data_IF_503551443511
#
_entry.id   IF_503551443511
#
_cell.length_a   1.000
_cell.length_b   1.000
_cell.length_c   1.000
_cell.angle_alpha   90.00
_cell.angle_beta   90.00
_cell.angle_gamma   90.00
#
_symmetry.space_group_name_H-M   'P 1'
#
loop_
_entity.id
_entity.type
_entity.pdbx_description
1 polymer ?
#
# COMPACT_ATOMS: atom_id res chain seq x y z
N UNK A 1 -3.40 -41.83 6.98
CA UNK A 1 -4.39 -42.09 7.73
C UNK A 1 -3.95 -41.18 8.60
N UNK A 2 -4.96 -40.18 9.39
CA UNK A 2 -4.15 -39.13 10.15
C UNK A 2 -4.49 -40.15 11.85
N UNK A 3 -4.61 -41.00 11.89
CA UNK A 3 -4.70 -41.45 13.19
C UNK A 3 -3.38 -41.83 13.70
N UNK A 4 -2.13 -41.32 13.52
CA UNK A 4 -0.72 -41.55 13.93
C UNK A 4 -0.63 -40.41 14.35
N UNK A 5 -0.80 -39.10 14.14
CA UNK A 5 -0.54 -38.16 13.77
C UNK A 5 -1.39 -37.10 15.20
N UNK A 6 -0.47 -36.36 15.67
CA UNK A 6 -1.20 -35.12 16.85
C UNK A 6 -1.37 -34.30 16.08
N UNK A 7 -2.97 -34.13 16.03
CA UNK A 7 -3.38 -32.30 15.59
C UNK A 7 -3.73 -31.87 16.06
N UNK A 8 -2.91 -31.06 15.96
CA UNK A 8 -3.09 -29.13 16.67
C UNK A 8 -4.03 -28.56 15.94
N UNK A 9 -5.31 -28.24 16.54
CA UNK A 9 -5.82 -27.32 15.67
C UNK A 9 -5.84 -25.74 15.90
N UNK A 10 -5.20 -25.11 15.20
CA UNK A 10 -5.21 -23.59 15.96
C UNK A 10 -6.30 -22.95 14.53
N UNK A 11 -7.12 -22.18 15.54
CA UNK A 11 -8.60 -21.74 15.36
C UNK A 11 -7.50 -20.15 14.68
N UNK A 12 -7.19 -20.13 13.41
CA UNK A 12 -6.93 -18.65 12.57
C UNK A 12 -7.33 -17.13 13.70
N UNK A 13 -8.76 -17.02 14.04
CA UNK A 13 -9.57 -16.00 14.41
C UNK A 13 -8.70 -15.73 15.74
N UNK A 14 -8.48 -16.60 16.83
CA UNK A 14 -7.76 -17.09 18.42
C UNK A 14 -6.62 -15.82 18.14
N UNK A 15 -5.72 -15.90 17.21
CA UNK A 15 -4.35 -15.20 17.28
C UNK A 15 -4.73 -13.16 16.86
N UNK A 16 -5.68 -13.25 16.31
CA UNK A 16 -6.15 -11.91 16.61
C UNK A 16 -4.71 -11.00 15.56
N UNK A 17 -5.51 -9.67 15.09
CA UNK A 17 -4.24 -8.91 14.37
C UNK A 17 -3.54 -7.75 15.05
N UNK A 18 -3.64 -8.14 16.64
CA UNK A 18 -2.93 -7.38 17.57
C UNK A 18 -1.50 -7.64 17.82
N UNK A 19 -1.42 -8.85 17.78
CA UNK A 19 -0.11 -10.09 17.27
C UNK A 19 0.62 -9.68 16.32
N UNK A 20 0.24 -9.11 15.19
CA UNK A 20 1.22 -8.65 14.06
C UNK A 20 1.12 -7.53 14.31
N UNK A 21 0.72 -6.32 14.72
CA UNK A 21 0.93 -5.11 15.44
C UNK A 21 2.08 -5.48 16.49
N UNK A 22 2.06 -6.04 16.78
CA UNK A 22 3.38 -5.87 18.42
C UNK A 22 4.76 -6.63 17.61
N UNK A 23 4.69 -7.77 17.01
CA UNK A 23 5.62 -8.55 16.65
C UNK A 23 6.38 -7.25 15.46
N UNK A 24 5.38 -6.69 14.43
CA UNK A 24 5.89 -5.63 13.44
C UNK A 24 6.64 -4.44 14.27
N UNK A 25 5.83 -3.83 15.00
CA UNK A 25 6.19 -3.01 15.98
C UNK A 25 7.94 -2.94 16.73
N UNK A 26 8.14 -4.69 16.75
CA UNK A 26 9.30 -5.51 17.68
C UNK A 26 10.05 -4.92 16.47
N UNK A 27 9.86 -5.32 15.35
CA UNK A 27 10.39 -5.44 14.10
C UNK A 27 11.27 -4.45 13.74
N UNK A 28 10.98 -2.88 13.88
CA UNK A 28 11.43 -1.73 13.13
C UNK A 28 12.15 -1.35 13.65
N UNK A 29 13.13 -0.47 12.77
CA UNK A 29 14.17 -0.35 12.48
C UNK A 29 14.89 0.66 14.25
N UNK A 30 15.78 1.24 14.46
CA UNK A 30 16.37 1.56 15.70
C UNK A 30 15.90 3.05 15.41
N UNK A 31 16.14 3.46 14.73
CA UNK A 31 15.79 5.09 13.67
C UNK A 31 13.95 5.10 14.12
N UNK A 32 13.38 4.55 14.26
CA UNK A 32 11.94 4.38 14.53
C UNK A 32 11.70 4.31 16.06
N UNK A 33 11.60 5.64 16.83
CA UNK A 33 11.84 5.64 18.31
C UNK A 33 10.50 5.12 19.32
N UNK A 34 10.57 5.32 20.49
CA UNK A 34 9.37 4.82 21.04
C UNK A 34 8.10 5.45 20.80
N UNK A 35 8.52 6.87 20.33
CA UNK A 35 7.50 7.98 20.29
C UNK A 35 6.53 7.45 19.10
N UNK A 36 7.17 6.97 18.25
CA UNK A 36 7.10 6.58 16.65
C UNK A 36 5.60 5.47 16.48
N UNK A 37 6.77 5.00 17.25
CA UNK A 37 6.26 3.27 17.99
C UNK A 37 4.73 3.72 18.42
N UNK A 38 4.67 4.11 19.10
CA UNK A 38 3.78 4.89 20.23
C UNK A 38 2.45 5.05 19.51
N UNK A 39 2.72 6.00 18.57
CA UNK A 39 1.91 6.80 17.31
C UNK A 39 1.25 5.54 16.65
N UNK A 40 2.43 4.78 16.29
CA UNK A 40 1.66 3.58 14.83
C UNK A 40 0.73 2.78 15.85
N UNK A 41 0.81 2.69 17.05
CA UNK A 41 0.09 1.43 18.02
C UNK A 41 -1.11 2.36 17.84
N UNK A 42 -1.30 3.93 18.66
CA UNK A 42 -2.36 4.27 19.10
C UNK A 42 -3.21 4.32 17.58
N UNK A 43 -3.09 4.83 16.35
CA UNK A 43 -3.16 4.78 15.18
C UNK A 43 -4.30 3.36 14.78
N UNK A 44 -3.37 2.04 14.87
CA UNK A 44 -3.80 1.00 14.80
C UNK A 44 -5.29 0.94 15.68
N UNK A 45 -5.34 0.81 16.76
CA UNK A 45 -6.16 0.51 17.67
C UNK A 45 -7.25 1.47 17.71
N UNK A 46 -7.09 2.70 17.08
CA UNK A 46 -8.31 3.45 16.34
C UNK A 46 -9.01 3.46 15.41
N UNK A 47 -8.18 2.73 14.33
CA UNK A 47 -9.10 2.59 13.08
C UNK A 47 -9.09 1.65 12.32
N UNK A 48 -8.06 0.58 12.88
CA UNK A 48 -7.73 -0.67 12.09
C UNK A 48 -8.96 -1.69 12.35
N UNK A 49 -9.18 -1.98 13.54
CA UNK A 49 -10.77 -3.28 14.04
C UNK A 49 -11.92 -2.20 13.80
N UNK A 50 -11.75 -1.22 13.64
CA UNK A 50 -13.17 -0.24 13.20
C UNK A 50 -13.48 -0.62 11.64
N UNK A 51 -12.50 -0.60 10.88
CA UNK A 51 -12.67 -0.83 9.41
C UNK A 51 -12.27 -1.84 9.05
N UNK A 52 -11.98 -3.27 9.24
CA UNK A 52 -11.65 -4.80 9.35
C UNK A 52 -13.29 -4.68 9.38
N UNK A 53 -14.02 -4.49 10.82
CA UNK A 53 -15.37 -4.73 11.27
C UNK A 53 -16.64 -4.31 9.86
N UNK A 54 -16.38 -3.15 9.38
CA UNK A 54 -17.03 -2.36 8.80
C UNK A 54 -16.49 -3.10 6.95
N UNK A 55 -15.61 -3.20 6.72
CA UNK A 55 -15.16 -4.15 5.62
C UNK A 55 -16.42 -5.38 5.75
N UNK A 56 -16.04 -6.44 6.39
CA UNK A 56 -16.49 -7.81 6.46
C UNK A 56 -18.40 -7.27 6.42
N UNK A 57 -19.05 -6.75 7.59
CA UNK A 57 -20.15 -6.18 7.92
C UNK A 57 -21.02 -6.07 6.48
N UNK A 58 -20.39 -4.77 6.07
CA UNK A 58 -21.21 -3.73 4.96
C UNK A 58 -20.43 -4.21 3.26
N UNK A 59 -19.35 -4.34 3.39
CA UNK A 59 -18.86 -4.66 1.51
C UNK A 59 -18.80 -5.76 1.45
N UNK A 60 -18.46 -5.55 -0.07
CA UNK A 60 -18.48 -7.06 -0.74
C UNK A 60 -16.63 -6.93 -1.57
N UNK A 61 -16.49 -8.02 -1.31
CA UNK A 61 -14.69 -7.80 -1.81
C UNK A 61 -14.87 -9.29 -3.24
N UNK A 62 -14.70 -8.51 -4.25
CA UNK A 62 -14.52 -9.61 -5.26
C UNK A 62 -13.08 -10.92 -5.25
N UNK A 63 -12.34 -10.69 -4.85
CA UNK A 63 -11.42 -11.85 -4.22
C UNK A 63 -11.30 -12.07 -3.04
N UNK A 64 -12.32 -13.21 -2.14
CA UNK A 64 -11.93 -12.97 -0.59
C UNK A 64 -10.79 -13.18 -0.42
N UNK A 65 -10.64 -12.01 1.07
CA UNK A 65 -9.05 -11.66 1.84
C UNK A 65 -9.48 -12.10 3.31
N UNK A 66 -8.32 -12.13 3.69
CA UNK A 66 -8.17 -12.39 5.09
C UNK A 66 -7.41 -11.27 6.14
N UNK A 67 -8.17 -10.88 7.31
CA UNK A 67 -7.27 -9.46 8.24
C UNK A 67 -6.23 -9.72 8.04
N UNK A 68 -5.21 -10.53 8.81
CA UNK A 68 -4.13 -10.82 8.91
C UNK A 68 -3.11 -10.51 7.66
N UNK A 69 -3.67 -10.90 6.54
CA UNK A 69 -3.15 -10.76 5.18
C UNK A 69 -3.35 -9.20 4.79
N UNK A 70 -4.88 -8.51 4.90
CA UNK A 70 -4.73 -6.87 4.68
C UNK A 70 -3.68 -6.17 5.70
N UNK A 71 -3.61 -6.40 6.95
CA UNK A 71 -2.74 -5.98 7.78
C UNK A 71 -1.82 -6.21 7.40
N UNK A 72 -1.16 -7.20 7.09
CA UNK A 72 0.44 -7.51 6.72
C UNK A 72 0.25 -6.64 5.32
N UNK A 73 -0.41 -6.26 4.86
CA UNK A 73 -0.20 -5.54 2.98
C UNK A 73 0.21 -4.31 3.86
N UNK A 74 -0.69 -3.60 5.12
CA UNK A 74 -0.54 -2.21 5.22
C UNK A 74 0.73 -2.20 6.30
N UNK A 75 1.47 -3.40 6.47
CA UNK A 75 2.47 -3.41 7.26
C UNK A 75 4.22 -3.08 6.27
N UNK A 76 3.48 -3.85 4.83
CA UNK A 76 4.34 -4.12 4.05
C UNK A 76 4.59 -2.79 2.98
N UNK A 77 3.38 -1.77 3.21
CA UNK A 77 3.18 -0.73 2.13
C UNK A 77 4.50 0.58 3.54
N UNK A 78 4.19 0.48 4.69
CA UNK A 78 4.84 1.70 5.90
C UNK A 78 6.55 0.85 5.74
N UNK A 79 6.76 -0.09 5.62
CA UNK A 79 8.37 -0.66 5.34
C UNK A 79 8.79 -0.46 4.33
N UNK A 80 8.04 0.20 3.12
CA UNK A 80 8.59 0.68 2.06
C UNK A 80 8.96 2.40 2.59
N UNK A 81 8.36 2.99 3.42
CA UNK A 81 8.73 4.44 4.14
C UNK A 81 9.82 4.31 4.55
N UNK A 82 9.80 3.46 5.44
CA UNK A 82 10.84 3.18 6.63
C UNK A 82 11.89 2.43 5.99
N UNK A 83 12.09 1.94 4.73
CA UNK A 83 13.24 1.53 4.37
C UNK A 83 14.42 2.55 4.70
N UNK A 84 14.38 3.74 3.84
CA UNK A 84 15.57 4.42 3.79
C UNK A 84 16.07 4.71 5.03
N UNK A 85 15.76 4.19 6.61
CA UNK A 85 15.74 4.42 7.75
C UNK A 85 16.11 2.95 8.35
N UNK A 86 16.37 2.24 7.71
CA UNK A 86 16.93 0.90 7.96
C UNK A 86 18.52 1.28 8.28
N UNK A 87 19.23 0.52 9.30
CA UNK A 87 21.04 1.17 9.23
C UNK A 87 21.22 0.09 8.00
N UNK A 88 22.65 0.29 7.19
CA UNK A 88 23.35 -0.41 6.33
C UNK A 88 24.70 0.30 6.54
N UNK A 89 25.45 -1.22 6.23
CA UNK A 89 26.65 -0.53 6.20
C UNK A 89 27.15 -0.02 4.78
N UNK A 90 26.47 0.07 3.71
CA UNK A 90 26.41 0.66 2.60
C UNK A 90 25.59 1.96 2.13
N UNK A 91 25.17 2.90 3.62
CA UNK A 91 24.26 3.91 4.18
C UNK A 91 25.02 4.47 5.16
N UNK A 92 25.10 6.35 4.97
CA UNK A 92 24.70 6.93 6.34
C UNK A 92 23.55 6.98 7.03
N UNK A 93 23.98 7.06 8.06
CA UNK A 93 23.12 7.06 9.31
C UNK A 93 21.58 8.18 9.03
N UNK A 94 20.50 7.87 9.20
CA UNK A 94 19.37 9.12 8.90
C UNK A 94 19.86 10.19 10.00
N UNK A 95 19.48 11.17 9.24
CA UNK A 95 19.81 12.64 10.07
C UNK A 95 18.85 12.56 11.14
N UNK A 96 18.59 13.44 12.38
CA UNK A 96 17.94 13.84 13.63
C UNK A 96 16.86 14.50 12.65
N UNK A 97 16.75 15.21 11.66
CA UNK A 97 16.26 16.15 10.80
C UNK A 97 14.96 15.03 9.93
N UNK A 98 15.74 14.08 9.62
CA UNK A 98 14.49 13.26 8.68
C UNK A 98 13.94 12.44 9.27
N UNK A 99 14.18 12.19 10.86
CA UNK A 99 13.38 11.05 11.56
C UNK A 99 12.18 12.00 12.02
N UNK A 100 12.81 13.61 12.23
CA UNK A 100 11.38 14.38 12.86
C UNK A 100 10.75 14.64 11.68
N UNK A 101 10.73 14.87 10.35
CA UNK A 101 10.31 15.17 9.35
C UNK A 101 9.47 13.27 8.94
N UNK A 102 10.16 12.31 8.86
CA UNK A 102 8.95 11.09 8.96
C UNK A 102 8.25 10.98 10.58
N UNK A 103 8.65 11.48 11.35
CA UNK A 103 7.32 11.02 12.61
C UNK A 103 6.17 12.41 12.64
N UNK A 104 6.30 13.53 11.35
CA UNK A 104 5.34 14.05 11.22
C UNK A 104 4.19 13.58 10.18
N UNK A 105 5.24 13.09 8.95
CA UNK A 105 4.38 12.42 8.09
C UNK A 105 3.55 11.41 8.69
N UNK A 106 3.98 10.68 9.83
CA UNK A 106 3.81 9.27 10.29
C UNK A 106 1.93 9.02 10.40
N UNK A 107 1.09 9.77 10.81
CA UNK A 107 -0.33 9.90 10.35
C UNK A 107 -0.62 9.63 9.81
N UNK A 108 -0.23 10.68 8.23
CA UNK A 108 -1.46 10.84 6.57
C UNK A 108 -0.21 9.45 5.98
N UNK A 109 0.93 8.82 6.61
CA UNK A 109 1.79 7.46 5.84
C UNK A 109 0.86 6.33 6.09
N UNK A 110 0.45 6.39 7.33
CA UNK A 110 -0.31 4.89 8.38
C UNK A 110 -2.17 5.12 7.57
N UNK A 111 -2.42 6.54 7.44
CA UNK A 111 -3.86 6.71 6.59
C UNK A 111 -3.64 6.30 4.89
N UNK A 112 -2.06 6.60 4.46
CA UNK A 112 -2.38 5.80 3.47
C UNK A 112 -2.06 4.71 3.08
N UNK A 113 -1.36 4.17 3.85
CA UNK A 113 -0.98 2.61 3.34
C UNK A 113 -2.44 2.02 3.88
N UNK A 114 -2.94 2.15 5.18
CA UNK A 114 -4.50 1.27 5.56
C UNK A 114 -5.16 1.59 4.19
N UNK A 115 -5.54 2.65 3.97
CA UNK A 115 -6.11 2.99 2.42
C UNK A 115 -5.94 2.16 1.09
N UNK A 116 -4.54 2.02 1.21
CA UNK A 116 -3.97 1.02 -0.14
C UNK A 116 -4.03 -0.47 0.13
N UNK A 117 -4.39 -0.95 1.68
CA UNK A 117 -4.46 -2.07 1.84
C UNK A 117 -5.67 -2.74 2.50
N UNK A 118 -5.99 -2.57 3.34
CA UNK A 118 -7.00 -2.85 4.10
C UNK A 118 -8.47 -2.43 2.86
N UNK A 119 -8.16 -1.11 2.48
CA UNK A 119 -9.55 -0.58 1.76
C UNK A 119 -9.64 -1.16 0.78
N UNK A 120 -8.74 -1.35 0.29
CA UNK A 120 -8.18 -1.73 -1.23
C UNK A 120 -8.73 -2.84 -2.31
N UNK A 121 -9.21 -3.63 -1.51
CA UNK A 121 -9.94 -5.40 -1.86
C UNK A 121 -11.45 -5.47 -2.36
N UNK A 122 -12.18 -3.99 -1.94
CA UNK A 122 -13.61 -4.11 -2.48
C UNK A 122 -14.10 -3.50 -3.76
N UNK A 123 -14.91 -3.73 -4.14
CA UNK A 123 -15.73 -3.41 -5.44
C UNK A 123 -15.81 -1.84 -5.45
N UNK A 124 -15.87 -1.53 -6.64
CA UNK A 124 -16.50 0.48 -6.68
C UNK A 124 -17.40 1.30 -5.68
N UNK A 125 -18.29 0.71 -5.43
CA UNK A 125 -19.37 0.95 -4.34
C UNK A 125 -18.97 0.72 -2.99
N UNK A 126 -17.77 -0.26 -2.85
CA UNK A 126 -17.74 -0.14 -1.53
C UNK A 126 -16.48 0.95 -1.73
N UNK A 127 -15.78 0.98 -2.19
CA UNK A 127 -14.54 1.99 -2.07
C UNK A 127 -15.15 3.72 -1.89
N UNK A 128 -16.58 4.06 -2.36
CA UNK A 128 -17.54 5.52 -1.80
C UNK A 128 -18.15 5.08 -0.71
N UNK A 129 -18.22 3.99 0.16
CA UNK A 129 -18.81 3.63 1.45
C UNK A 129 -17.66 3.66 2.44
N UNK A 130 -16.20 3.07 1.89
CA UNK A 130 -15.44 3.58 2.73
C UNK A 130 -14.97 4.46 2.99
N UNK A 131 -14.59 5.62 1.81
CA UNK A 131 -14.50 7.03 1.92
C UNK A 131 -15.15 7.70 2.59
N UNK A 132 -16.59 7.61 2.71
CA UNK A 132 -17.62 8.08 3.65
C UNK A 132 -17.46 7.99 4.83
N UNK A 133 -17.01 6.64 5.59
CA UNK A 133 -16.47 6.11 6.48
C UNK A 133 -15.90 6.56 7.02
N UNK A 134 -14.11 6.67 6.86
CA UNK A 134 -12.95 6.41 6.75
C UNK A 134 -12.85 8.69 6.99
N UNK A 135 -13.77 8.88 6.31
CA UNK A 135 -13.92 10.62 6.27
C UNK A 135 -14.51 11.23 7.64
N UNK A 136 -15.74 10.51 8.28
CA UNK A 136 -16.24 10.44 9.15
C UNK A 136 -15.50 10.31 10.15
N UNK A 137 -14.88 9.15 10.45
CA UNK A 137 -14.06 8.94 11.73
C UNK A 137 -13.10 9.11 11.71
N UNK A 138 -12.63 10.20 10.69
CA UNK A 138 -11.13 11.13 10.69
C UNK A 138 -11.62 12.08 11.48
N UNK A 139 -12.78 12.89 11.25
CA UNK A 139 -13.61 13.62 11.26
C UNK A 139 -14.26 14.12 12.79
N UNK A 140 -14.36 12.75 13.69
CA UNK A 140 -15.20 12.61 14.78
C UNK A 140 -14.23 12.31 15.69
N UNK A 141 -12.25 12.08 15.29
CA UNK A 141 -11.17 11.53 16.19
C UNK A 141 -10.44 12.64 16.19
N UNK A 142 -11.01 13.46 15.03
CA UNK A 142 -9.95 14.70 15.36
C UNK A 142 -8.64 14.72 14.41
N UNK A 143 -8.39 13.73 13.21
CA UNK A 143 -7.43 13.56 12.75
C UNK A 143 -6.66 15.15 12.23
N UNK A 144 -5.22 14.83 12.31
CA UNK A 144 -4.87 16.11 12.03
C UNK A 144 -4.39 16.30 10.67
N UNK A 145 -4.27 16.11 10.20
CA UNK A 145 -3.39 15.37 8.58
C UNK A 145 -5.02 15.13 7.38
N UNK A 146 -5.96 15.67 7.61
CA UNK A 146 -7.42 14.65 6.82
C UNK A 146 -7.33 15.34 5.51
N UNK A 147 -7.80 13.78 4.54
CA UNK A 147 -7.76 14.33 3.21
C UNK A 147 -8.69 15.26 2.84
N UNK A 148 -8.21 16.13 1.00
CA UNK A 148 -9.32 17.01 0.78
C UNK A 148 -10.45 16.64 0.39
N UNK A 149 -11.73 17.50 0.73
CA UNK A 149 -13.04 17.19 0.84
C UNK A 149 -13.36 16.95 -0.93
N UNK A 150 -12.70 17.12 -1.78
CA UNK A 150 -13.07 16.38 -3.16
C UNK A 150 -12.45 15.39 -3.42
N UNK A 151 -13.02 14.57 -4.17
CA UNK A 151 -12.51 13.31 -4.79
C UNK A 151 -13.37 12.16 -3.64
N UNK A 152 -12.29 10.70 -3.99
CA UNK A 152 -12.11 10.07 -3.31
C UNK A 152 -11.17 10.30 -2.18
N UNK A 153 -10.65 9.38 -0.68
CA UNK A 153 -9.66 8.93 -0.39
C UNK A 153 -8.54 8.43 -0.91
N UNK A 154 -8.98 7.55 -2.18
CA UNK A 154 -7.93 6.82 -2.90
C UNK A 154 -7.70 7.35 -4.31
N UNK A 155 -7.77 8.89 -4.25
CA UNK A 155 -7.46 10.35 -5.31
C UNK A 155 -6.49 10.55 -4.77
N UNK A 156 -5.77 11.11 -3.87
CA UNK A 156 -4.52 11.20 -3.32
C UNK A 156 -3.55 10.59 -2.95
N UNK A 157 -2.13 11.06 -3.02
CA UNK A 157 -0.85 10.34 -2.32
C UNK A 157 -0.30 11.86 -1.44
N UNK A 158 0.18 11.09 -0.44
CA UNK A 158 0.92 11.76 0.44
C UNK A 158 2.23 12.00 -0.49
N UNK A 159 2.60 13.57 0.23
CA UNK A 159 3.89 14.25 -1.28
C UNK A 159 5.14 13.95 -0.52
N UNK A 160 5.28 13.07 1.16
CA UNK A 160 6.58 12.88 1.65
C UNK A 160 6.70 11.21 0.65
N UNK A 161 6.11 10.47 0.20
CA UNK A 161 6.13 9.10 -0.36
C UNK A 161 6.88 9.89 -1.67
N UNK A 162 6.32 11.10 -2.24
CA UNK A 162 6.97 11.19 -3.90
C UNK A 162 8.27 11.55 -3.99
N UNK A 163 9.20 11.42 -2.82
CA UNK A 163 10.29 12.04 -2.66
C UNK A 163 10.36 13.56 -2.78
N UNK A 164 9.53 14.32 -2.69
CA UNK A 164 9.52 15.83 -2.28
C UNK A 164 10.96 15.78 -1.79
N UNK A 165 11.38 16.99 -1.92
CA UNK A 165 12.48 17.97 -1.18
C UNK A 165 12.67 18.36 -0.13
N UNK A 166 13.24 18.59 0.95
CA UNK A 166 13.35 18.77 2.18
C UNK A 166 12.28 20.21 2.55
N UNK A 167 11.93 20.83 1.54
CA UNK A 167 11.13 22.58 1.69
C UNK A 167 9.73 22.24 1.05
N UNK A 168 9.15 20.70 0.67
CA UNK A 168 7.97 20.77 -0.22
C UNK A 168 6.77 20.66 1.03
N UNK A 169 5.56 21.61 0.22
CA UNK A 169 4.59 21.36 1.54
C UNK A 169 4.14 19.93 1.53
N UNK A 170 4.31 19.90 2.70
CA UNK A 170 3.57 18.47 3.42
C UNK A 170 1.67 18.26 3.25
N UNK A 171 1.71 17.69 2.32
CA UNK A 171 -0.07 17.56 1.76
C UNK A 171 -0.36 16.50 0.98
N UNK A 172 -1.68 16.45 0.91
CA UNK A 172 -2.24 15.58 0.06
C UNK A 172 -2.69 15.85 -1.59
N UNK A 173 -1.40 15.30 -1.99
CA UNK A 173 -1.44 16.00 -3.71
C UNK A 173 -2.52 14.47 -4.74
N UNK A 174 -3.08 14.65 -5.93
CA UNK A 174 -3.70 14.42 -6.55
C UNK A 174 -2.78 13.47 -7.61
N UNK A 175 -2.94 12.36 -7.60
CA UNK A 175 -2.14 11.02 -8.42
C UNK A 175 -1.98 11.84 -9.93
N UNK A 176 -2.97 12.74 -10.55
CA UNK A 176 -2.22 13.17 -11.81
C UNK A 176 -1.43 14.12 -11.60
N UNK A 177 -1.15 14.76 -10.75
CA UNK A 177 -0.02 16.01 -10.68
C UNK A 177 1.03 14.90 -10.04
N UNK A 178 1.39 13.97 -9.76
CA UNK A 178 2.54 13.34 -9.42
C UNK A 178 3.59 12.79 -10.66
N UNK A 179 2.90 12.89 -11.83
CA UNK A 179 2.96 12.42 -13.13
C UNK A 179 3.39 13.57 -13.89
N UNK A 180 4.13 13.27 -15.24
CA UNK A 180 4.48 14.69 -16.07
C UNK A 180 3.43 14.43 -16.90
N UNK A 181 3.04 15.50 -17.82
CA UNK A 181 2.29 15.37 -18.82
C UNK A 181 1.94 14.64 -19.81
N UNK A 182 1.43 13.71 -20.31
CA UNK A 182 1.32 12.91 -21.22
C UNK A 182 1.40 13.24 -22.84
N UNK A 183 2.73 13.52 -23.29
CA UNK A 183 2.99 14.09 -24.53
C UNK A 183 2.71 12.47 -25.93
N UNK A 184 1.53 12.98 -26.62
CA UNK A 184 1.38 12.23 -27.64
C UNK A 184 2.32 11.62 -28.31
N UNK A 185 3.09 10.70 -28.39
CA UNK A 185 3.79 10.47 -29.09
C UNK A 185 3.55 10.38 -30.92
N UNK A 186 3.72 11.52 -32.12
CA UNK A 186 2.65 11.00 -33.52
C UNK A 186 3.65 9.84 -34.29
N UNK A 187 4.10 9.10 -33.88
CA UNK A 187 5.27 8.20 -34.69
C UNK A 187 4.10 7.06 -34.32
N UNK A 188 4.47 6.90 -32.81
CA UNK A 188 3.85 5.60 -32.40
C UNK A 188 2.26 4.64 -32.80
N UNK A 189 2.51 3.79 -32.84
CA UNK A 189 1.11 3.27 -33.66
C UNK A 189 0.36 2.92 -32.75
N UNK A 190 -0.95 2.78 -32.85
CA UNK A 190 -2.33 2.70 -31.87
C UNK A 190 -1.70 1.94 -30.75
N UNK A 191 -1.86 0.29 -31.18
CA UNK A 191 -1.31 -0.70 -30.15
C UNK A 191 -0.37 -0.99 -29.08
N UNK A 192 0.33 0.53 -29.26
CA UNK A 192 1.60 0.94 -28.46
C UNK A 192 1.38 2.46 -27.46
N UNK A 193 0.54 2.58 -27.54
CA UNK A 193 -0.25 3.69 -27.23
C UNK A 193 -0.46 3.62 -25.41
N UNK A 194 0.10 3.47 -24.85
CA UNK A 194 -0.27 3.69 -23.64
C UNK A 194 -0.83 5.14 -22.52
N UNK A 195 -1.53 5.68 -22.45
CA UNK A 195 -2.13 6.36 -22.11
C UNK A 195 -2.15 6.35 -20.38
N UNK A 196 -1.67 7.01 -20.01
CA UNK A 196 -1.34 7.17 -18.21
C UNK A 196 -2.55 7.49 -17.68
N UNK A 197 -3.10 6.76 -16.76
CA UNK A 197 -4.57 6.94 -16.41
C UNK A 197 -4.09 7.10 -15.32
N UNK A 198 -5.42 7.48 -14.38
CA UNK A 198 -5.20 7.80 -12.81
C UNK A 198 -5.01 6.73 -12.39
N UNK A 199 -5.66 5.19 -12.61
CA UNK A 199 -5.48 3.87 -11.92
C UNK A 199 -3.83 3.38 -12.40
N UNK A 200 -3.47 3.65 -13.89
CA UNK A 200 -2.18 2.82 -14.03
C UNK A 200 -1.00 3.85 -12.88
N UNK A 201 -1.21 4.69 -12.53
CA UNK A 201 -0.38 5.76 -12.13
C UNK A 201 -0.34 5.40 -10.58
N UNK A 202 -1.46 4.67 -9.78
CA UNK A 202 -1.50 4.42 -8.84
C UNK A 202 -1.21 3.17 -8.76
N UNK A 203 -1.33 1.71 -9.46
CA UNK A 203 -1.23 1.02 -9.79
C UNK A 203 0.51 0.94 -9.89
N UNK A 204 1.05 1.31 -10.48
CA UNK A 204 2.41 1.33 -11.14
C UNK A 204 3.27 1.56 -9.96
N UNK A 205 2.61 2.50 -9.09
CA UNK A 205 3.61 3.65 -8.09
C UNK A 205 3.71 2.46 -7.05
N UNK A 206 2.83 2.16 -6.52
CA UNK A 206 2.36 1.00 -5.24
C UNK A 206 3.20 0.01 -5.78
N UNK A 207 3.23 -0.90 -6.91
CA UNK A 207 3.78 -2.06 -7.28
C UNK A 207 5.16 -1.71 -7.33
N UNK A 208 5.86 -0.93 -7.95
CA UNK A 208 7.07 -0.71 -8.02
C UNK A 208 7.64 -0.44 -6.71
N UNK A 209 7.23 0.43 -5.65
CA UNK A 209 7.36 0.29 -4.63
C UNK A 209 7.57 -1.30 -3.57
N UNK A 210 6.64 -1.68 -3.74
CA UNK A 210 6.38 -3.11 -2.99
C UNK A 210 7.17 -4.45 -3.40
N UNK A 211 7.79 -4.13 -4.90
CA UNK A 211 8.77 -4.58 -5.47
C UNK A 211 9.86 -4.49 -5.14
N UNK A 212 10.52 -2.94 -4.91
CA UNK A 212 12.08 -2.85 -4.63
C UNK A 212 11.98 -3.20 -3.16
N UNK A 213 10.66 -3.19 -2.44
CA UNK A 213 10.92 -3.56 -1.10
C UNK A 213 10.45 -5.19 -0.76
N UNK A 214 11.08 -6.13 -2.06
CA UNK A 214 11.27 -7.64 -1.92
C UNK A 214 9.67 -8.02 -1.32
N UNK A 215 8.27 -7.63 -1.24
CA UNK A 215 6.99 -7.74 -1.49
C UNK A 215 6.67 -8.16 -2.49
N UNK A 216 5.54 -8.85 -2.38
CA UNK A 216 5.01 -9.70 -3.58
C UNK A 216 3.50 -8.98 -3.81
N UNK A 217 3.42 -8.64 -4.64
CA UNK A 217 1.91 -7.78 -5.33
C UNK A 217 0.66 -9.22 -6.12
N UNK A 218 -0.39 -9.30 -5.70
CA UNK A 218 -1.49 -9.41 -6.90
C UNK A 218 -2.43 -8.28 -7.37
N UNK A 219 -2.59 -8.12 -8.68
CA UNK A 219 -3.60 -7.58 -8.80
C UNK A 219 -4.41 -8.11 -9.72
N UNK A 220 -5.61 -8.13 -9.49
CA UNK A 220 -7.02 -8.46 -10.04
C UNK A 220 -7.65 -7.22 -10.51
N UNK A 221 -8.77 -8.17 -11.66
CA UNK A 221 -9.57 -7.05 -12.07
C UNK A 221 -10.12 -7.63 -13.40
N UNK A 222 -11.00 -7.13 -14.25
CA UNK A 222 -11.53 -7.80 -15.34
C UNK A 222 -10.84 -7.93 -16.09
N UNK A 223 -11.08 -8.51 -17.69
CA UNK A 223 -10.22 -8.56 -18.77
C UNK A 223 -10.04 -7.19 -19.29
N UNK A 224 -9.33 -6.88 -20.49
CA UNK A 224 -9.17 -5.89 -21.12
C UNK A 224 -8.66 -4.46 -21.02
N UNK A 225 -8.50 -4.56 -19.14
CA UNK A 225 -8.12 -3.13 -18.14
C UNK A 225 -7.11 -3.18 -18.43
N UNK A 226 -6.32 -3.65 -19.52
CA UNK A 226 -4.61 -3.13 -19.64
C UNK A 226 -3.59 -3.30 -18.07
N UNK A 227 -4.31 -3.84 -17.48
CA UNK A 227 -2.95 -4.48 -15.94
C UNK A 227 -1.96 -5.19 -16.73
N UNK A 228 -1.92 -6.07 -17.56
CA UNK A 228 -1.01 -6.68 -17.82
C UNK A 228 0.11 -5.82 -18.70
N UNK A 229 0.08 -4.97 -19.30
CA UNK A 229 0.49 -4.24 -20.04
C UNK A 229 1.13 -2.84 -19.51
N UNK A 230 0.65 -2.21 -18.73
CA UNK A 230 0.90 -0.92 -17.50
C UNK A 230 2.17 -1.94 -16.46
N UNK A 231 2.35 -3.47 -16.29
CA UNK A 231 3.01 -3.65 -15.30
C UNK A 231 3.99 -4.48 -16.20
N UNK A 232 4.27 -4.57 -17.35
CA UNK A 232 4.96 -5.16 -18.43
C UNK A 232 5.87 -4.03 -18.45
N UNK A 233 5.48 -2.64 -19.09
CA UNK A 233 5.59 -1.17 -19.05
C UNK A 233 6.85 -0.80 -18.09
N UNK A 234 6.23 -0.92 -17.10
CA UNK A 234 6.33 -0.57 -15.80
C UNK A 234 8.14 -1.77 -15.01
N UNK A 235 7.98 -2.72 -15.74
CA UNK A 235 8.91 -3.92 -15.51
C UNK A 235 10.40 -3.79 -16.04
N UNK A 236 10.25 -3.22 -17.60
CA UNK A 236 10.96 -3.19 -18.53
C UNK A 236 11.31 -1.48 -18.37
N UNK A 237 11.29 -0.81 -18.05
CA UNK A 237 11.25 0.61 -18.29
C UNK A 237 12.10 0.97 -17.27
N UNK A 238 11.22 1.13 -15.70
CA UNK A 238 10.94 1.63 -14.84
C UNK A 238 11.68 1.22 -13.57
N UNK A 239 12.12 0.21 -14.00
CA UNK A 239 12.87 -0.70 -12.73
C UNK A 239 14.39 -0.80 -12.92
N UNK A 240 15.42 -0.83 -11.65
CA UNK A 240 16.62 -0.87 -11.73
C UNK A 240 17.37 -1.71 -12.46
N UNK A 241 18.70 -1.58 -13.27
CA UNK A 241 18.87 -2.73 -13.79
C UNK A 241 19.41 -3.74 -13.33
N UNK A 242 19.19 -4.07 -12.15
CA UNK A 242 19.33 -5.75 -10.76
C UNK A 242 18.20 -6.33 -11.58
N UNK A 243 17.11 -5.90 -11.93
CA UNK A 243 15.82 -6.56 -11.88
C UNK A 243 15.76 -7.22 -13.42
N UNK A 244 15.73 -8.23 -13.23
CA UNK A 244 15.26 -8.94 -14.64
C UNK A 244 13.63 -9.73 -14.29
N UNK A 245 13.02 -9.31 -15.34
CA UNK A 245 11.35 -9.42 -15.85
C UNK A 245 11.42 -10.96 -16.15
N UNK A 246 10.73 -12.22 -15.94
CA UNK A 246 9.84 -13.21 -16.42
C UNK A 246 8.55 -13.65 -16.53
N UNK A 247 8.03 -13.12 -17.83
CA UNK A 247 7.05 -13.26 -17.68
C UNK A 247 6.46 -14.83 -17.93
N UNK A 248 5.69 -15.15 -17.52
CA UNK A 248 4.80 -16.72 -16.99
C UNK A 248 3.62 -16.35 -17.40
N UNK A 249 2.69 -17.42 -18.59
CA UNK A 249 1.74 -16.98 -18.59
C UNK A 249 1.60 -18.24 -18.22
N UNK A 250 0.35 -18.18 -17.36
CA UNK A 250 -1.11 -19.62 -16.83
C UNK A 250 -2.28 -19.68 -17.68
N UNK A 251 -2.59 -20.72 -18.17
CA UNK A 251 -3.16 -21.22 -19.18
C UNK A 251 -3.88 -22.72 -18.24
N UNK A 252 -5.21 -22.76 -18.60
CA UNK A 252 -5.94 -24.02 -18.13
C UNK A 252 -4.97 -25.30 -18.44
N UNK A 253 -4.30 -24.94 -18.98
CA UNK A 253 -3.14 -26.63 -19.27
C UNK A 253 -1.90 -26.50 -18.70
N UNK A 254 -1.52 -25.24 -17.47
CA UNK A 254 -0.90 -25.10 -16.85
C UNK A 254 -0.84 -25.68 -15.54
N UNK A 255 0.31 -27.19 -15.36
CA UNK A 255 0.58 -27.64 -14.39
C UNK A 255 1.87 -27.46 -13.30
N UNK A 256 1.95 -27.97 -12.15
CA UNK A 256 2.76 -27.36 -11.42
C UNK A 256 4.56 -27.89 -11.89
N UNK A 257 4.34 -28.70 -12.85
CA UNK A 257 5.60 -29.01 -13.15
C UNK A 257 6.05 -28.80 -14.26
#
# INVERSE_FOLDING_TARGET
TVSRCGMVYTEPRSLGVDVLLHSWLESLPPSIGAAMRATLQHHFDLYVPGTLYFLRRYLAEPVPTVDNQLVRSMFNILDTFFEPFVEREDRDPPTAERVAALASDLPALFMFSMVWSVCASVNEEGRKRLDAFLRTEMSSLGFSQPFPDAGYVYDYCWSAPLGADEGAARSWTPWMETVEPYEYPAKAEFAELIIPTKDSVRYKFLARRLILNHSYVLMSGPTGTGKTVNIQQMLSSEMPEKWTPISLTFSAQTSAN
#
